data_IF_325314413851
#
_entry.id   IF_325314413851
#
_cell.length_a   1.000
_cell.length_b   1.000
_cell.length_c   1.000
_cell.angle_alpha   90.00
_cell.angle_beta   90.00
_cell.angle_gamma   90.00
#
_symmetry.space_group_name_H-M   'P 1'
#
loop_
_entity.id
_entity.type
_entity.pdbx_description
1 polymer ?
#
# COMPACT_ATOMS: atom_id res chain seq x y z
N UNK A 1 -21.59 5.97 6.77
CA UNK A 1 -21.46 5.01 7.19
C UNK A 1 -20.45 4.29 8.45
N UNK A 2 -20.59 3.32 9.42
CA UNK A 2 -19.90 2.76 10.29
C UNK A 2 -19.29 2.01 9.86
N UNK A 3 -17.47 1.59 10.19
CA UNK A 3 -16.97 0.62 9.93
C UNK A 3 -17.76 -0.72 10.22
N UNK A 4 -18.56 -1.33 11.22
CA UNK A 4 -19.02 -2.41 11.28
C UNK A 4 -19.81 -2.90 10.76
N UNK A 5 -20.80 -1.43 10.06
CA UNK A 5 -21.93 -1.71 9.10
C UNK A 5 -21.38 -2.21 7.48
N UNK A 6 -20.18 -1.57 7.49
CA UNK A 6 -19.53 -2.18 6.55
C UNK A 6 -18.74 -3.21 6.00
N UNK A 7 -18.14 -3.67 7.04
CA UNK A 7 -17.76 -5.02 7.32
C UNK A 7 -19.19 -6.16 7.04
N UNK A 8 -19.78 -5.98 8.31
CA UNK A 8 -20.95 -6.45 7.86
C UNK A 8 -21.83 -6.82 6.06
N UNK A 9 -21.86 -5.67 5.63
CA UNK A 9 -22.13 -5.61 3.62
C UNK A 9 -21.14 -6.32 3.42
N UNK A 10 -19.69 -6.42 3.73
CA UNK A 10 -18.82 -7.05 2.53
C UNK A 10 -18.84 -8.43 3.44
N UNK A 11 -19.19 -8.71 4.49
CA UNK A 11 -19.06 -10.14 4.97
C UNK A 11 -20.38 -11.13 4.47
N UNK A 12 -21.90 -10.18 4.04
CA UNK A 12 -22.85 -10.55 3.44
C UNK A 12 -22.13 -10.90 2.00
N UNK A 13 -21.63 -10.20 1.39
CA UNK A 13 -20.96 -9.98 0.32
C UNK A 13 -20.16 -11.73 -0.12
N UNK A 14 -19.38 -12.10 0.53
CA UNK A 14 -18.46 -12.89 0.86
C UNK A 14 -19.23 -14.04 1.15
N UNK A 15 -20.15 -14.37 1.84
CA UNK A 15 -21.75 -15.60 1.94
C UNK A 15 -22.40 -15.49 0.31
N UNK A 16 -22.53 -14.42 -0.17
CA UNK A 16 -23.44 -14.55 -1.56
C UNK A 16 -22.43 -15.07 -2.45
N UNK A 17 -21.16 -14.68 -2.28
CA UNK A 17 -20.10 -15.02 -3.15
C UNK A 17 -19.89 -16.09 -3.43
N UNK A 18 -19.11 -16.83 -1.69
CA UNK A 18 -18.97 -18.43 -2.16
C UNK A 18 -20.10 -19.33 -2.29
N UNK A 19 -21.19 -19.34 -1.89
CA UNK A 19 -22.60 -19.83 -2.57
C UNK A 19 -22.52 -20.23 -4.07
N UNK A 20 -22.02 -18.80 -4.84
CA UNK A 20 -21.61 -19.29 -6.55
C UNK A 20 -20.41 -20.03 -7.11
N UNK A 21 -19.43 -19.79 -6.21
CA UNK A 21 -17.88 -20.42 -5.97
C UNK A 21 -17.56 -21.07 -5.47
N UNK A 22 -17.81 -22.23 -6.04
CA UNK A 22 -17.36 -23.32 -4.79
C UNK A 22 -16.31 -23.32 -4.79
N UNK A 23 -15.14 -22.93 -5.58
CA UNK A 23 -13.62 -22.81 -5.25
C UNK A 23 -13.60 -21.51 -3.88
N UNK A 24 -13.95 -21.18 -3.93
CA UNK A 24 -13.69 -20.40 -2.00
C UNK A 24 -13.98 -21.12 -0.62
N UNK A 25 -12.90 -21.11 -0.37
CA UNK A 25 -12.38 -21.99 1.05
C UNK A 25 -12.29 -21.27 2.60
N UNK A 26 -12.38 -19.73 1.72
CA UNK A 26 -11.86 -18.98 3.69
C UNK A 26 -11.95 -17.48 2.97
N UNK A 27 -12.37 -16.54 3.75
CA UNK A 27 -12.33 -15.24 3.53
C UNK A 27 -12.01 -14.46 4.85
N UNK A 28 -11.38 -13.48 5.43
CA UNK A 28 -11.02 -12.37 5.77
C UNK A 28 -10.59 -11.03 5.43
N UNK A 29 -10.86 -10.00 6.29
CA UNK A 29 -10.86 -8.82 6.32
C UNK A 29 -9.41 -8.47 6.34
N UNK A 30 -8.85 -7.57 5.21
CA UNK A 30 -6.95 -6.78 5.15
C UNK A 30 -7.68 -5.06 5.44
N UNK A 31 -6.15 -4.54 5.26
CA UNK A 31 -6.25 -2.76 5.04
C UNK A 31 -6.85 -2.43 6.05
N UNK A 32 -7.08 -1.33 5.53
CA UNK A 32 -7.37 -0.29 6.71
C UNK A 32 -8.29 -0.68 7.65
N UNK A 33 -9.22 -1.19 7.95
CA UNK A 33 -10.52 -1.04 8.47
C UNK A 33 -9.93 -2.32 9.33
N UNK A 34 -9.20 -2.71 9.48
CA UNK A 34 -8.69 -3.74 10.20
C UNK A 34 -7.99 -3.10 11.84
N UNK A 35 -8.41 -3.51 12.88
CA UNK A 35 -8.20 -2.94 13.83
C UNK A 35 -9.23 -1.14 14.16
N UNK A 36 -9.98 -1.07 13.36
CA UNK A 36 -10.89 -0.11 13.37
C UNK A 36 -11.84 -0.38 14.13
N UNK A 37 -12.52 0.38 15.46
CA UNK A 37 -13.80 -0.08 16.11
C UNK A 37 -14.74 -0.28 15.22
N UNK A 38 -15.79 -0.68 15.53
CA UNK A 38 -17.01 -0.89 14.84
C UNK A 38 -18.02 0.31 14.32
N UNK A 39 -17.72 1.45 15.83
CA UNK A 39 -18.37 2.59 15.67
C UNK A 39 -17.93 3.77 14.83
N UNK A 40 -16.57 3.19 14.69
CA UNK A 40 -16.10 4.33 13.84
C UNK A 40 -16.49 4.58 12.53
N UNK A 41 -16.39 6.15 12.38
CA UNK A 41 -16.99 6.53 10.82
C UNK A 41 -15.55 5.98 9.83
N UNK A 42 -16.27 5.52 9.11
CA UNK A 42 -15.39 5.47 7.61
C UNK A 42 -15.68 6.35 6.68
N UNK A 43 -14.52 6.64 6.47
CA UNK A 43 -14.24 7.49 5.71
C UNK A 43 -14.80 7.20 3.95
N UNK A 44 -15.42 8.60 3.17
CA UNK A 44 -16.26 8.33 2.14
C UNK A 44 -14.99 7.56 0.91
N UNK A 45 -13.72 8.68 1.21
CA UNK A 45 -12.63 7.98 0.55
C UNK A 45 -11.84 6.61 0.87
N UNK A 46 -12.48 5.79 2.02
CA UNK A 46 -11.84 4.58 2.08
C UNK A 46 -13.02 3.20 1.52
N UNK A 47 -12.40 2.40 1.39
CA UNK A 47 -12.55 0.82 0.73
C UNK A 47 -12.54 -0.03 1.89
N UNK A 48 -13.26 -1.33 2.07
CA UNK A 48 -13.40 -2.49 2.31
C UNK A 48 -12.50 -3.62 2.14
N UNK A 49 -11.28 -3.66 2.40
CA UNK A 49 -10.58 -4.75 1.80
C UNK A 49 -10.82 -6.49 2.18
N UNK A 50 -10.91 -7.23 1.62
CA UNK A 50 -11.36 -8.93 1.54
C UNK A 50 -10.54 -9.41 0.69
N UNK A 51 -10.24 -10.68 1.23
CA UNK A 51 -8.97 -11.67 1.25
C UNK A 51 -9.84 -12.98 0.95
N UNK A 52 -10.33 -13.38 -0.13
CA UNK A 52 -10.65 -14.83 -0.01
C UNK A 52 -9.93 -15.34 -0.73
N UNK A 53 -9.70 -16.44 0.26
CA UNK A 53 -9.08 -17.81 -0.01
C UNK A 53 -9.41 -18.91 -0.86
N UNK A 54 -8.31 -19.33 -2.08
CA UNK A 54 -9.09 -20.03 -3.13
C UNK A 54 -8.10 -21.87 -2.85
N UNK A 55 -8.34 -22.89 -3.53
CA UNK A 55 -8.10 -23.45 -3.98
C UNK A 55 -6.72 -23.38 -5.28
N UNK A 56 -7.62 -23.14 -6.18
CA UNK A 56 -6.81 -22.76 -7.37
C UNK A 56 -7.02 -21.45 -7.59
N UNK A 57 -5.92 -20.50 -8.18
CA UNK A 57 -5.86 -19.00 -9.15
C UNK A 57 -6.81 -18.96 -9.42
N UNK A 58 -7.18 -17.36 -9.69
CA UNK A 58 -8.13 -16.94 -10.03
C UNK A 58 -7.81 -15.83 -10.36
N UNK A 59 -8.80 -14.86 -11.27
CA UNK A 59 -8.78 -13.53 -12.06
C UNK A 59 -9.48 -12.49 -10.68
N UNK A 60 -8.25 -11.67 -10.78
CA UNK A 60 -8.32 -10.65 -9.57
C UNK A 60 -10.35 -9.96 -9.85
N UNK A 61 -10.90 -9.75 -8.80
CA UNK A 61 -11.93 -9.41 -8.57
C UNK A 61 -12.14 -7.75 -8.44
N UNK A 62 -11.33 -7.49 -7.62
CA UNK A 62 -10.74 -6.19 -7.94
C UNK A 62 -11.71 -5.14 -7.06
N UNK A 63 -11.62 -3.79 -7.63
CA UNK A 63 -12.85 -2.66 -6.76
C UNK A 63 -14.42 -2.88 -7.50
N UNK A 64 -15.30 -2.93 -6.77
CA UNK A 64 -16.59 -3.19 -7.13
C UNK A 64 -17.52 -2.79 -5.95
N UNK A 65 -18.70 -1.76 -6.31
CA UNK A 65 -19.74 -1.55 -5.01
C UNK A 65 -20.49 -2.47 -5.08
N UNK A 66 -20.91 -2.97 -3.45
CA UNK A 66 -21.92 -3.64 -2.43
C UNK A 66 -22.59 -2.75 -1.92
N UNK A 67 -23.91 -2.66 -2.30
CA UNK A 67 -25.09 -1.70 -1.24
C UNK A 67 -24.28 -0.65 -1.00
N UNK A 68 -23.67 0.28 -1.77
CA UNK A 68 -22.89 1.42 -0.84
C UNK A 68 -21.52 1.67 -0.98
N UNK A 69 -21.08 0.08 -0.30
CA UNK A 69 -19.95 0.24 0.39
C UNK A 69 -18.54 -0.55 -1.16
N UNK A 70 -17.41 0.39 -1.35
CA UNK A 70 -16.51 0.05 -1.78
C UNK A 70 -16.23 -1.28 -1.31
N UNK A 71 -16.21 -1.99 -1.84
CA UNK A 71 -15.32 -3.48 -1.75
C UNK A 71 -14.17 -3.23 -2.71
N UNK A 72 -12.68 -3.58 -1.76
CA UNK A 72 -11.76 -4.53 -2.79
C UNK A 72 -11.48 -6.02 -2.28
N UNK A 73 -11.55 -6.93 -3.37
CA UNK A 73 -11.12 -8.15 -3.23
C UNK A 73 -9.73 -8.57 -3.80
N UNK A 74 -9.43 -9.29 -3.37
CA UNK A 74 -7.97 -9.85 -4.01
C UNK A 74 -8.44 -11.59 -3.38
N UNK A 75 -7.80 -12.32 -4.41
CA UNK A 75 -8.02 -13.68 -4.34
C UNK A 75 -6.74 -14.60 -3.72
N UNK A 76 -6.26 -15.37 -2.82
CA UNK A 76 -5.38 -15.81 -2.73
C UNK A 76 -5.19 -17.33 -2.88
N UNK A 77 -4.53 -17.96 -2.93
CA UNK A 77 -4.41 -19.49 -2.57
C UNK A 77 -4.10 -19.91 -1.55
N UNK A 78 -4.33 -21.15 -1.09
CA UNK A 78 -3.63 -21.82 0.69
C UNK A 78 -1.98 -21.71 -0.13
N UNK A 79 -1.26 -22.14 -0.88
CA UNK A 79 -0.22 -22.31 -1.60
C UNK A 79 0.48 -20.69 -1.33
N UNK A 80 -0.08 -19.12 -1.89
CA UNK A 80 0.60 -18.05 -1.23
C UNK A 80 -0.01 -17.55 0.25
N UNK A 81 -1.08 -18.05 1.04
CA UNK A 81 -0.76 -18.18 2.04
C UNK A 81 0.31 -18.43 2.94
N UNK A 82 0.40 -19.28 2.59
CA UNK A 82 1.21 -20.28 3.24
C UNK A 82 1.44 -20.83 4.72
N UNK A 83 2.02 -21.24 5.67
CA UNK A 83 1.96 -21.84 6.77
C UNK A 83 1.44 -21.37 8.09
N UNK A 84 1.10 -21.54 9.11
CA UNK A 84 0.88 -20.42 10.57
C UNK A 84 1.88 -19.32 10.27
N UNK A 85 3.25 -20.10 10.59
CA UNK A 85 4.82 -19.62 11.10
C UNK A 85 5.06 -18.29 9.44
N UNK A 86 4.47 -18.99 8.35
CA UNK A 86 5.21 -18.03 7.10
C UNK A 86 4.00 -16.98 7.42
N UNK A 87 2.59 -16.87 7.77
CA UNK A 87 1.74 -15.69 7.90
C UNK A 87 2.20 -14.88 9.26
N UNK A 88 2.47 -15.69 10.42
CA UNK A 88 3.20 -14.52 11.47
C UNK A 88 4.33 -14.18 10.97
N UNK A 89 5.14 -14.54 10.34
CA UNK A 89 6.53 -13.70 9.82
C UNK A 89 6.33 -13.04 8.50
N UNK A 90 5.07 -12.81 8.10
CA UNK A 90 4.49 -12.24 6.77
C UNK A 90 4.15 -10.57 7.25
N UNK A 91 4.82 -9.38 7.42
CA UNK A 91 4.59 -8.43 7.40
C UNK A 91 3.20 -8.05 6.77
N UNK A 92 2.90 -8.49 5.57
CA UNK A 92 1.65 -8.43 5.18
C UNK A 92 0.18 -9.40 5.66
N UNK A 93 0.50 -10.50 6.07
CA UNK A 93 -0.88 -11.01 6.60
C UNK A 93 -0.39 -11.22 7.98
N UNK A 94 0.72 -11.16 8.80
CA UNK A 94 -0.05 -11.25 10.18
C UNK A 94 -0.93 -9.97 10.65
N UNK A 95 -0.82 -8.82 10.33
CA UNK A 95 -1.76 -8.12 10.90
C UNK A 95 -3.15 -8.62 10.51
N UNK A 96 -3.21 -9.07 9.53
CA UNK A 96 -4.38 -9.43 9.69
C UNK A 96 -5.17 -10.78 10.26
N UNK A 97 -4.42 -11.57 10.75
CA UNK A 97 -5.06 -12.29 11.57
C UNK A 97 -4.61 -12.09 13.25
N UNK A 98 -3.61 -11.02 13.89
CA UNK A 98 -3.74 -10.83 15.31
C UNK A 98 -4.67 -10.32 15.72
N UNK A 99 -6.07 -10.35 14.67
CA UNK A 99 -7.26 -10.18 15.99
C UNK A 99 -8.59 -10.74 15.08
N UNK A 100 -9.87 -10.56 15.50
CA UNK A 100 -10.93 -11.67 14.57
C UNK A 100 -11.47 -10.56 13.24
N UNK A 101 -10.54 -11.44 12.07
CA UNK A 101 -10.47 -11.10 10.87
C UNK A 101 -11.41 -11.87 9.84
N UNK A 102 -11.70 -12.71 10.69
CA UNK A 102 -11.95 -14.18 9.45
C UNK A 102 -13.62 -14.13 9.52
N UNK A 103 -13.87 -14.27 7.88
CA UNK A 103 -15.44 -13.83 7.77
C UNK A 103 -15.81 -15.09 7.60
N UNK A 104 -15.34 -16.04 6.83
CA UNK A 104 -15.77 -17.55 6.60
C UNK A 104 -14.61 -18.42 6.57
N UNK A 105 -14.88 -19.21 7.52
CA UNK A 105 -13.50 -20.31 7.51
C UNK A 105 -14.63 -21.98 7.76
N UNK A 106 -15.06 -22.33 6.49
CA UNK A 106 -15.18 -23.61 6.59
C UNK A 106 -14.76 -25.21 6.90
N UNK A 107 -13.17 -24.58 7.19
CA UNK A 107 -12.35 -25.40 7.45
C UNK A 107 -11.50 -25.44 8.72
N UNK A 108 -11.62 -24.79 9.09
CA UNK A 108 -10.81 -23.99 10.62
C UNK A 108 -9.28 -23.94 10.36
N UNK A 109 -9.03 -24.32 9.26
CA UNK A 109 -7.89 -23.40 8.76
C UNK A 109 -7.15 -22.12 9.16
N UNK A 110 -8.47 -21.24 8.80
CA UNK A 110 -7.94 -19.83 8.82
C UNK A 110 -8.03 -19.23 10.71
N UNK A 111 -8.78 -20.02 11.23
CA UNK A 111 -9.14 -19.95 12.84
C UNK A 111 -7.36 -20.65 13.30
N UNK A 112 -6.78 -21.54 12.85
CA UNK A 112 -5.84 -22.45 12.67
C UNK A 112 -4.73 -21.14 12.96
N UNK A 113 -4.90 -20.59 11.80
CA UNK A 113 -3.58 -19.37 11.31
C UNK A 113 -3.74 -18.60 12.73
N UNK A 114 -5.27 -18.11 12.17
CA UNK A 114 -5.30 -16.92 13.86
C UNK A 114 -4.54 -17.15 14.76
N UNK A 115 -5.21 -17.77 15.26
CA UNK A 115 -5.01 -18.19 16.92
C UNK A 115 -3.36 -18.36 16.78
N UNK A 116 -2.39 -18.82 16.37
CA UNK A 116 -0.99 -19.05 15.98
C UNK A 116 -0.69 -17.87 15.94
N UNK A 117 -1.38 -16.60 14.77
CA UNK A 117 -0.34 -15.52 15.13
C UNK A 117 -0.49 -14.73 15.94
N UNK A 118 -2.03 -14.85 16.64
CA UNK A 118 -2.63 -13.86 17.39
C UNK A 118 -1.68 -14.23 18.70
N UNK A 119 -1.12 -15.04 18.95
CA UNK A 119 -0.45 -15.77 19.99
C UNK A 119 0.89 -15.40 19.89
N UNK A 120 1.82 -15.66 18.91
CA UNK A 120 3.39 -14.90 18.51
C UNK A 120 3.11 -13.42 17.99
N UNK A 121 1.80 -12.85 17.72
CA UNK A 121 1.82 -11.65 16.95
C UNK A 121 2.96 -10.46 17.96
N UNK A 122 3.35 -10.67 19.16
CA UNK A 122 3.91 -9.32 19.87
C UNK A 122 5.68 -9.73 20.34
N UNK A 123 5.67 -11.09 19.71
CA UNK A 123 6.79 -11.66 20.29
C UNK A 123 8.07 -11.31 19.43
N UNK A 124 9.27 -10.54 20.28
CA UNK A 124 10.22 -9.99 19.36
C UNK A 124 10.72 -10.61 18.16
N UNK A 125 10.73 -12.09 18.28
CA UNK A 125 11.60 -12.68 17.47
C UNK A 125 10.70 -12.35 16.19
N UNK A 126 9.44 -12.44 16.04
CA UNK A 126 8.79 -12.96 14.67
C UNK A 126 8.78 -10.91 14.23
N UNK A 127 8.36 -10.15 15.02
CA UNK A 127 8.60 -8.21 14.80
C UNK A 127 10.07 -8.61 14.09
N UNK A 128 10.94 -9.00 15.08
CA UNK A 128 12.26 -8.86 13.53
C UNK A 128 12.25 -9.37 12.58
N UNK A 129 11.68 -10.71 12.65
CA UNK A 129 11.09 -11.73 10.87
C UNK A 129 10.18 -10.79 10.05
N UNK A 130 9.56 -9.83 10.29
CA UNK A 130 8.62 -9.09 9.98
C UNK A 130 9.49 -8.03 9.13
N UNK A 131 9.91 -7.19 9.93
CA UNK A 131 11.46 -6.35 9.62
C UNK A 131 12.20 -6.51 8.94
N UNK A 132 12.45 -7.84 9.20
CA UNK A 132 13.67 -8.40 7.32
C UNK A 132 12.83 -8.78 6.51
N UNK A 133 11.80 -9.16 6.49
CA UNK A 133 11.09 -8.89 5.17
C UNK A 133 10.70 -8.08 4.95
N UNK A 134 10.57 -6.44 5.35
CA UNK A 134 10.58 -5.31 4.57
C UNK A 134 11.51 -4.46 4.33
N UNK A 135 12.45 -5.04 4.74
CA UNK A 135 14.00 -4.91 4.45
C UNK A 135 14.70 -5.33 2.85
N UNK A 136 14.03 -7.09 3.34
CA UNK A 136 14.23 -7.48 1.89
C UNK A 136 13.64 -7.11 1.01
N UNK A 137 12.69 -6.60 1.10
CA UNK A 137 11.35 -5.76 -0.16
C UNK A 137 11.96 -4.56 -0.83
N UNK A 138 12.58 -4.26 0.38
CA UNK A 138 13.00 -2.25 -0.55
C UNK A 138 14.61 -3.12 -1.24
N UNK A 139 15.33 -3.93 -0.60
CA UNK A 139 16.65 -3.98 -1.69
C UNK A 139 16.81 -4.34 -2.55
N UNK A 140 15.65 -5.87 -2.63
CA UNK A 140 15.48 -6.79 -4.22
C UNK A 140 14.85 -5.84 -4.95
N UNK A 141 13.95 -4.97 -4.23
CA UNK A 141 12.94 -3.77 -5.62
C UNK A 141 14.16 -2.96 -5.73
N UNK A 142 14.74 -2.05 -5.22
CA UNK A 142 15.56 -1.57 -5.74
C UNK A 142 16.83 -1.23 -6.34
N UNK A 143 17.48 -2.87 -6.35
CA UNK A 143 18.38 -3.43 -7.32
C UNK A 143 18.04 -3.59 -8.91
N UNK A 144 16.53 -3.59 -9.08
CA UNK A 144 15.94 -4.09 -10.46
C UNK A 144 15.19 -2.64 -11.16
N UNK A 145 15.70 -1.97 -11.09
CA UNK A 145 15.27 -0.16 -11.81
C UNK A 145 16.13 -0.11 -13.00
N UNK A 146 15.16 -0.86 -14.05
CA UNK A 146 15.96 -0.91 -15.20
C UNK A 146 16.05 0.36 -16.30
N UNK A 147 17.29 0.84 -16.26
CA UNK A 147 17.45 2.37 -16.46
C UNK A 147 16.46 2.84 -18.13
N UNK A 148 16.69 1.42 -18.95
CA UNK A 148 15.79 1.68 -20.59
C UNK A 148 14.42 0.82 -20.36
N UNK A 149 13.58 0.76 -18.84
CA UNK A 149 12.13 0.53 -19.21
C UNK A 149 11.57 2.15 -19.45
N UNK A 150 10.12 2.21 -19.77
CA UNK A 150 9.61 3.42 -19.86
C UNK A 150 9.50 4.17 -18.33
N UNK A 151 9.67 5.59 -19.06
CA UNK A 151 9.77 6.45 -17.79
C UNK A 151 9.12 5.84 -16.50
N UNK A 152 7.22 5.51 -16.49
CA UNK A 152 6.47 5.09 -15.70
C UNK A 152 6.81 3.44 -15.01
N UNK A 153 7.35 3.08 -15.98
CA UNK A 153 8.11 1.76 -14.99
C UNK A 153 9.33 1.90 -14.03
N UNK A 154 10.05 2.92 -14.81
CA UNK A 154 11.16 3.55 -13.90
C UNK A 154 11.02 3.81 -12.34
N UNK A 155 9.93 5.02 -12.39
CA UNK A 155 9.32 5.43 -11.31
C UNK A 155 8.56 4.65 -10.55
N UNK A 156 7.74 3.84 -10.80
CA UNK A 156 7.27 2.54 -10.76
C UNK A 156 8.17 1.49 -9.70
N UNK A 157 8.90 1.02 -10.23
CA UNK A 157 9.83 0.03 -9.22
C UNK A 157 10.91 1.01 -8.52
N UNK A 158 11.13 2.40 -8.68
CA UNK A 158 11.76 2.51 -7.58
C UNK A 158 10.83 3.49 -6.17
N UNK A 159 10.06 3.72 -6.30
CA UNK A 159 8.52 4.73 -5.56
C UNK A 159 8.47 3.80 -4.61
N UNK A 160 7.96 2.34 -5.78
CA UNK A 160 7.28 1.93 -4.27
C UNK A 160 8.24 1.05 -3.32
N UNK A 161 9.41 0.20 -3.79
CA UNK A 161 10.29 0.21 -2.77
C UNK A 161 11.24 1.16 -1.71
N UNK A 162 10.87 2.56 -2.03
CA UNK A 162 11.34 3.01 -1.11
C UNK A 162 10.57 3.61 -0.26
N UNK A 163 9.50 3.77 -0.55
CA UNK A 163 7.76 3.71 0.10
C UNK A 163 8.07 2.87 1.31
N UNK A 164 8.31 2.08 0.72
CA UNK A 164 8.33 0.65 2.21
C UNK A 164 9.36 0.73 3.10
N UNK A 165 10.34 1.96 3.18
CA UNK A 165 11.06 2.18 3.95
C UNK A 165 9.90 2.76 5.58
N UNK A 166 9.29 3.65 5.05
CA UNK A 166 8.21 4.05 6.32
C UNK A 166 7.61 2.78 6.57
N UNK A 167 7.35 1.56 6.54
CA UNK A 167 6.77 0.06 7.29
C UNK A 167 7.68 0.02 7.94
N UNK A 168 8.51 0.23 8.34
CA UNK A 168 9.77 -0.15 9.22
C UNK A 168 9.51 0.07 10.93
N UNK A 169 9.28 1.32 10.77
CA UNK A 169 8.68 2.16 12.30
C UNK A 169 7.58 1.51 12.42
N UNK A 170 6.37 1.27 11.38
CA UNK A 170 5.12 0.68 12.03
C UNK A 170 4.88 -0.59 12.34
N UNK A 171 5.57 -1.72 11.95
CA UNK A 171 5.66 -3.19 11.70
C UNK A 171 6.60 -2.88 13.06
N UNK A 172 7.64 -2.40 13.51
CA UNK A 172 8.31 -2.83 14.79
C UNK A 172 7.44 -1.88 16.01
N UNK A 173 6.77 -1.49 16.07
CA UNK A 173 5.65 -0.88 17.16
C UNK A 173 4.26 -1.82 16.86
N UNK A 174 3.95 -2.91 16.34
CA UNK A 174 3.29 -3.78 15.96
C UNK A 174 2.05 -2.71 15.33
N UNK A 175 1.98 -1.88 14.76
CA UNK A 175 0.76 -1.24 14.21
C UNK A 175 0.63 -1.57 12.77
N UNK A 176 -0.31 -1.84 12.58
CA UNK A 176 -0.70 -2.17 10.75
C UNK A 176 0.10 -1.05 9.94
N UNK A 177 0.43 -1.09 9.40
CA UNK A 177 1.03 0.11 7.89
C UNK A 177 -0.18 -0.02 6.89
N UNK A 178 -0.51 0.74 6.90
CA UNK A 178 -1.84 0.70 5.42
C UNK A 178 -1.14 1.76 4.55
N UNK A 179 -1.11 1.36 3.44
CA UNK A 179 -0.35 2.00 1.94
C UNK A 179 -0.40 3.25 2.19
N UNK A 180 -1.79 3.85 2.07
CA UNK A 180 -2.23 5.43 1.95
C UNK A 180 -1.30 6.06 3.03
N UNK A 181 -1.68 5.83 4.26
CA UNK A 181 -0.98 6.61 5.86
C UNK A 181 0.32 6.00 6.23
N UNK A 182 1.13 5.13 5.12
CA UNK A 182 2.10 4.26 5.97
C UNK A 182 3.41 5.57 6.28
N UNK A 183 3.44 6.37 6.10
CA UNK A 183 4.19 7.82 6.31
C UNK A 183 3.37 9.11 7.31
N UNK A 184 2.10 8.83 7.65
CA UNK A 184 1.90 9.54 8.99
C UNK A 184 1.91 8.55 9.73
N UNK A 185 1.71 7.07 9.67
CA UNK A 185 1.85 6.57 11.02
C UNK A 185 3.38 6.28 11.48
N UNK A 186 4.23 6.32 10.45
CA UNK A 186 5.80 6.29 10.82
C UNK A 186 5.76 7.57 11.44
N UNK A 187 5.68 8.83 11.25
CA UNK A 187 5.53 10.16 11.98
C UNK A 187 5.25 9.57 13.36
N UNK A 188 3.76 9.01 13.42
CA UNK A 188 3.12 8.75 14.75
C UNK A 188 4.02 7.90 15.90
N UNK A 189 4.42 6.79 15.29
CA UNK A 189 5.36 6.02 15.71
C UNK A 189 6.78 6.54 16.36
N UNK A 190 7.20 7.10 15.53
CA UNK A 190 8.22 7.50 15.85
C UNK A 190 8.37 8.92 16.59
N UNK A 191 7.55 10.05 16.69
CA UNK A 191 7.19 10.36 18.03
C UNK A 191 7.06 10.25 19.39
N UNK A 192 5.98 8.96 19.23
CA UNK A 192 6.05 8.37 20.40
C UNK A 192 7.12 7.76 21.29
N UNK A 193 7.89 7.43 20.16
CA UNK A 193 9.35 6.52 21.03
C UNK A 193 10.31 7.67 21.14
N UNK A 194 10.49 8.90 20.69
CA UNK A 194 11.11 10.02 21.04
C UNK A 194 12.05 10.08 19.92
N UNK A 195 11.93 9.81 18.71
CA UNK A 195 12.18 9.54 17.42
C UNK A 195 12.26 10.37 16.17
N UNK A 196 11.15 11.70 16.71
CA UNK A 196 10.63 12.50 16.07
C UNK A 196 11.81 12.96 15.27
N UNK A 197 12.81 13.60 15.18
CA UNK A 197 14.12 13.87 14.44
C UNK A 197 14.12 12.99 13.25
N UNK A 198 13.83 11.84 13.14
CA UNK A 198 14.26 11.01 12.20
C UNK A 198 13.50 10.96 10.66
N UNK A 199 11.66 11.49 11.25
CA UNK A 199 11.11 12.03 10.27
C UNK A 199 11.71 12.22 8.56
N UNK A 200 11.67 13.80 8.94
CA UNK A 200 12.41 14.40 7.89
C UNK A 200 13.24 13.69 7.16
N UNK A 201 13.89 12.76 7.35
CA UNK A 201 14.91 12.28 6.88
C UNK A 201 14.27 11.10 5.79
N UNK A 202 13.51 10.07 6.58
CA UNK A 202 12.36 9.07 5.89
C UNK A 202 11.34 10.03 4.78
N UNK A 203 11.10 10.91 5.14
CA UNK A 203 10.41 11.77 3.90
C UNK A 203 11.05 12.24 2.99
N UNK A 204 12.49 12.87 3.29
CA UNK A 204 13.25 13.47 2.53
C UNK A 204 13.83 12.00 1.14
N UNK A 205 14.18 10.65 2.05
CA UNK A 205 13.73 9.82 1.56
C UNK A 205 12.90 9.64 -0.29
N UNK A 206 11.85 10.26 -0.18
CA UNK A 206 10.79 10.03 -1.01
C UNK A 206 10.92 11.29 -2.24
N UNK A 207 11.60 12.17 -1.71
CA UNK A 207 11.44 13.61 -2.14
C UNK A 207 12.42 14.54 -2.29
N UNK A 208 13.21 13.85 -2.26
CA UNK A 208 14.95 14.49 -2.03
C UNK A 208 15.00 16.35 -1.28
N UNK A 209 13.91 16.38 -0.25
CA UNK A 209 13.96 17.93 0.53
C UNK A 209 12.36 18.30 0.56
N UNK A 210 11.51 17.95 -0.43
CA UNK A 210 10.03 18.30 -0.54
C UNK A 210 9.75 19.31 -1.53
N UNK A 211 8.03 19.23 -1.49
CA UNK A 211 7.33 20.16 -2.70
C UNK A 211 6.74 20.96 -2.12
N UNK A 212 6.75 22.16 -2.64
CA UNK A 212 5.68 23.27 -1.80
C UNK A 212 4.20 22.73 -1.96
N UNK A 213 3.46 23.27 -0.67
CA UNK A 213 1.96 22.78 -1.13
C UNK A 213 1.00 22.91 -2.15
N UNK A 214 1.13 24.53 -2.45
CA UNK A 214 1.05 24.83 -3.85
C UNK A 214 1.55 24.37 -5.32
N UNK A 215 2.78 23.68 -5.23
CA UNK A 215 2.73 22.91 -6.35
C UNK A 215 2.37 21.85 -6.20
N UNK A 216 2.31 20.41 -5.15
CA UNK A 216 1.83 19.63 -4.93
C UNK A 216 0.10 19.74 -5.58
N UNK A 217 -0.63 20.78 -5.51
CA UNK A 217 -2.08 20.92 -6.00
C UNK A 217 -1.83 21.13 -6.94
N UNK A 218 -1.02 21.47 -7.89
CA UNK A 218 -1.10 21.71 -8.85
C UNK A 218 -0.49 20.42 -9.53
N UNK A 219 0.59 19.33 -9.07
CA UNK A 219 0.39 18.07 -9.71
C UNK A 219 -1.30 16.96 -9.59
N UNK A 220 -1.41 17.29 -8.11
CA UNK A 220 -2.82 17.18 -8.21
C UNK A 220 -4.04 17.16 -9.18
N UNK A 221 -4.23 18.49 -9.52
CA UNK A 221 -4.87 18.79 -10.97
C UNK A 221 -4.67 18.19 -12.23
N UNK A 222 -3.16 18.15 -11.74
CA UNK A 222 -2.90 17.60 -13.15
C UNK A 222 -3.14 15.82 -13.44
N UNK A 223 -3.21 15.39 -12.43
CA UNK A 223 -3.12 14.08 -12.63
C UNK A 223 -4.36 13.77 -12.16
N UNK A 224 -5.80 14.65 -11.78
CA UNK A 224 -7.10 13.96 -11.98
C UNK A 224 -7.17 13.80 -13.41
N UNK A 225 -6.73 15.44 -14.46
CA UNK A 225 -7.11 15.39 -15.86
C UNK A 225 -6.44 13.79 -16.46
N UNK A 226 -5.09 13.84 -16.02
CA UNK A 226 -4.77 12.17 -17.12
C UNK A 226 -5.35 11.01 -16.22
N UNK A 227 -5.74 11.19 -14.67
CA UNK A 227 -6.63 9.84 -14.42
C UNK A 227 -8.13 9.77 -15.22
N UNK A 228 -8.68 10.74 -15.50
CA UNK A 228 -10.04 10.76 -16.11
C UNK A 228 -9.92 10.44 -17.38
N UNK A 229 -8.94 10.96 -18.12
CA UNK A 229 -8.17 10.12 -19.66
C UNK A 229 -7.81 8.65 -19.40
N UNK A 230 -7.00 8.35 -18.22
CA UNK A 230 -6.93 6.97 -18.10
C UNK A 230 -7.29 5.86 -18.18
N UNK A 231 -8.63 6.37 -17.40
CA UNK A 231 -9.74 5.41 -17.12
C UNK A 231 -10.90 5.82 -17.89
N UNK A 232 -10.93 6.25 -18.63
CA UNK A 232 -11.45 6.30 -19.84
C UNK A 232 -11.23 5.59 -21.06
N UNK A 233 -10.27 5.42 -21.03
CA UNK A 233 -9.13 4.73 -22.08
C UNK A 233 -9.20 3.09 -22.07
N UNK A 234 -9.28 2.54 -20.86
CA UNK A 234 -8.76 1.51 -20.16
C UNK A 234 -9.25 0.46 -21.05
N UNK A 235 -8.79 -0.44 -21.32
CA UNK A 235 -8.69 -1.64 -21.85
C UNK A 235 -7.70 -2.89 -21.53
N UNK A 236 -6.48 -2.76 -21.45
CA UNK A 236 -5.44 -3.62 -20.92
C UNK A 236 -5.93 -3.76 -19.29
N UNK A 237 -5.53 -5.05 -19.40
CA UNK A 237 -5.67 -5.45 -17.84
C UNK A 237 -4.30 -5.37 -16.84
N UNK A 238 -4.15 -4.61 -16.29
CA UNK A 238 -2.98 -4.14 -14.93
C UNK A 238 -3.58 -4.76 -13.78
N UNK A 239 -2.35 -5.30 -12.79
CA UNK A 239 -2.93 -6.03 -11.35
C UNK A 239 -3.69 -4.64 -10.44
N UNK A 240 -3.15 -3.40 -11.14
CA UNK A 240 -3.61 -1.90 -10.04
C UNK A 240 -5.06 -1.46 -10.72
N UNK A 241 -5.53 -2.14 -12.41
CA UNK A 241 -6.60 -1.22 -12.88
C UNK A 241 -7.59 -0.85 -12.40
N UNK A 242 -8.39 -1.62 -10.92
CA UNK A 242 -9.25 -1.17 -10.00
C UNK A 242 -8.61 0.21 -9.80
N UNK A 243 -7.59 0.71 -9.39
CA UNK A 243 -7.32 2.11 -9.03
C UNK A 243 -7.77 2.92 -9.86
N UNK A 244 -7.50 2.51 -10.91
CA UNK A 244 -7.81 3.37 -11.99
C UNK A 244 -9.19 3.41 -12.68
N UNK A 245 -10.08 3.58 -12.12
CA UNK A 245 -11.51 3.56 -12.29
C UNK A 245 -12.32 4.93 -11.93
N UNK A 246 -13.91 5.11 -12.45
CA UNK A 246 -14.19 6.19 -12.10
C UNK A 246 -14.96 5.98 -10.96
N UNK A 247 -14.97 4.41 -10.27
CA UNK A 247 -15.20 4.15 -8.56
C UNK A 247 -14.04 4.68 -7.47
N UNK A 248 -12.91 4.54 -8.31
CA UNK A 248 -11.72 4.90 -7.23
C UNK A 248 -11.07 5.99 -7.22
N UNK A 249 -11.72 7.06 -8.27
CA UNK A 249 -11.44 8.04 -8.34
C UNK A 249 -11.53 9.38 -7.00
N UNK A 250 -12.66 9.07 -6.31
CA UNK A 250 -12.63 9.90 -4.96
C UNK A 250 -11.54 9.39 -3.88
N UNK A 251 -11.38 8.45 -4.09
CA UNK A 251 -10.29 7.60 -3.00
C UNK A 251 -9.26 8.25 -3.56
N UNK A 252 -8.40 8.53 -4.52
CA UNK A 252 -7.40 8.61 -5.00
C UNK A 252 -7.00 10.34 -5.27
N UNK A 253 -8.41 11.00 -5.83
CA UNK A 253 -7.87 12.78 -6.19
C UNK A 253 -8.42 13.31 -4.50
N UNK A 254 -9.29 12.74 -3.91
CA UNK A 254 -9.82 13.70 -3.06
C UNK A 254 -9.28 13.10 -1.77
N UNK A 255 -8.84 12.02 -1.39
CA UNK A 255 -7.93 11.18 -0.30
C UNK A 255 -6.61 12.20 -0.37
N UNK A 256 -6.20 12.45 -1.74
CA UNK A 256 -4.79 13.27 -1.81
C UNK A 256 -4.91 14.64 -1.43
N UNK A 257 -6.07 14.98 -1.70
CA UNK A 257 -6.68 16.87 -1.51
C UNK A 257 -6.20 16.97 -0.04
N UNK A 258 -7.28 15.51 0.76
CA UNK A 258 -7.53 15.63 1.99
C UNK A 258 -5.88 15.67 3.10
N UNK A 259 -5.46 15.53 2.32
CA UNK A 259 -3.32 15.06 2.82
C UNK A 259 -3.21 16.79 2.67
N UNK A 260 -3.10 16.70 2.09
CA UNK A 260 -2.41 18.44 1.37
C UNK A 260 -3.42 19.74 2.64
N UNK A 261 -4.45 19.58 2.69
CA UNK A 261 -4.87 20.23 3.30
C UNK A 261 -4.91 20.32 4.83
N UNK A 262 -4.54 19.11 5.23
CA UNK A 262 -4.11 18.03 6.28
C UNK A 262 -2.74 19.09 6.81
N UNK A 263 -1.88 19.72 5.95
CA UNK A 263 -0.78 19.69 5.51
C UNK A 263 0.35 18.72 5.59
N UNK A 264 -0.04 17.48 4.79
CA UNK A 264 0.76 16.38 4.96
C UNK A 264 0.67 16.42 3.27
N UNK A 265 1.40 17.18 2.77
CA UNK A 265 1.46 17.36 1.35
C UNK A 265 2.59 16.61 0.61
N UNK A 266 3.80 16.85 1.29
CA UNK A 266 4.84 15.45 1.16
C UNK A 266 4.63 14.34 0.70
N UNK A 267 3.91 13.64 1.98
CA UNK A 267 2.78 12.22 1.70
C UNK A 267 2.02 12.03 0.79
N UNK A 268 1.44 13.22 0.60
CA UNK A 268 0.31 13.13 -1.40
C UNK A 268 0.96 13.25 -2.20
N UNK A 269 2.16 13.82 -2.51
CA UNK A 269 3.29 13.89 -3.33
C UNK A 269 3.37 12.08 -4.07
N UNK A 270 4.12 11.30 -3.06
CA UNK A 270 3.87 10.25 -3.16
C UNK A 270 3.13 9.66 -4.07
N UNK A 271 1.52 9.35 -3.47
CA UNK A 271 0.27 9.13 -3.63
C UNK A 271 0.18 9.86 -5.37
N UNK A 272 0.29 11.38 -5.47
CA UNK A 272 0.10 11.70 -7.19
C UNK A 272 1.26 11.26 -8.01
N UNK A 273 2.21 10.91 -7.65
CA UNK A 273 3.41 10.50 -8.78
C UNK A 273 3.21 8.59 -9.03
N UNK A 274 3.09 7.78 -7.64
CA UNK A 274 2.36 6.60 -8.01
C UNK A 274 1.24 6.58 -9.09
N UNK A 275 0.33 7.08 -8.66
CA UNK A 275 -0.97 7.43 -9.76
C UNK A 275 -0.79 7.64 -11.12
N UNK A 276 -0.24 8.64 -10.95
CA UNK A 276 0.60 9.31 -12.19
C UNK A 276 1.46 7.73 -13.40
N UNK A 277 2.17 6.97 -12.84
CA UNK A 277 2.74 6.35 -13.10
C UNK A 277 1.74 5.04 -13.63
N UNK A 278 0.80 4.38 -12.76
CA UNK A 278 -0.14 3.65 -13.35
C UNK A 278 -1.23 4.41 -14.80
N UNK A 279 -1.38 5.74 -14.47
CA UNK A 279 -2.09 6.09 -15.45
C UNK A 279 -1.36 6.12 -16.91
N UNK A 280 0.08 6.29 -16.75
CA UNK A 280 0.87 6.39 -17.86
C UNK A 280 1.50 4.85 -18.55
N UNK A 281 1.12 4.01 -17.15
CA UNK A 281 1.25 2.34 -18.17
C UNK A 281 -0.57 1.92 -18.70
N UNK A 282 -1.36 2.63 -18.71
CA UNK A 282 -2.46 2.49 -19.04
C UNK A 282 -2.39 3.05 -20.26
N UNK A 283 -2.22 4.50 -20.33
CA UNK A 283 -2.31 6.03 -21.65
C UNK A 283 -1.07 4.99 -22.73
N UNK A 284 -0.20 4.10 -21.94
CA UNK A 284 0.92 3.66 -22.97
C UNK A 284 0.36 2.40 -23.55
N UNK A 285 -0.35 1.94 -23.61
CA UNK A 285 -0.87 0.05 -24.16
C UNK A 285 -1.96 0.76 -24.51
N UNK A 286 -3.05 1.57 -24.09
CA UNK A 286 -4.38 1.87 -24.60
C UNK A 286 -4.70 2.98 -25.39
N UNK A 287 -3.55 4.33 -25.48
CA UNK A 287 -3.92 5.26 -25.94
C UNK A 287 -2.93 6.46 -26.17
N UNK A 288 -1.83 5.58 -26.97
CA UNK A 288 -0.07 6.52 -26.87
C UNK A 288 -0.27 7.59 -27.64
N UNK A 289 -0.83 7.84 -28.17
CA UNK A 289 -1.36 9.78 -28.72
C UNK A 289 -1.58 10.51 -27.67
N UNK A 290 -2.53 9.72 -26.48
CA UNK A 290 -2.71 10.74 -25.70
C UNK A 290 -2.06 11.12 -23.96
N UNK A 291 -0.80 9.62 -23.78
CA UNK A 291 0.42 9.48 -23.27
C UNK A 291 1.34 10.35 -23.49
N UNK A 292 1.17 10.41 -24.89
CA UNK A 292 2.80 11.45 -25.37
C UNK A 292 2.36 12.94 -25.21
N UNK A 293 0.88 13.46 -25.16
CA UNK A 293 0.20 14.86 -25.10
C UNK A 293 -0.12 15.00 -23.42
N UNK A 294 0.21 13.80 -22.37
CA UNK A 294 0.06 14.47 -20.79
C UNK A 294 1.04 13.80 -20.43
N UNK A 295 2.08 13.46 -20.93
CA UNK A 295 3.16 13.19 -20.04
C UNK A 295 4.00 14.02 -19.37
N UNK A 296 3.83 15.45 -20.49
CA UNK A 296 4.60 16.79 -19.79
C UNK A 296 4.69 17.04 -18.31
N UNK A 297 3.10 16.78 -17.61
CA UNK A 297 2.48 16.85 -16.32
C UNK A 297 3.16 16.05 -15.29
N UNK A 298 3.11 14.74 -15.99
CA UNK A 298 4.03 13.52 -15.00
C UNK A 298 5.36 13.66 -14.79
N UNK A 299 6.70 14.52 -16.09
CA UNK A 299 7.68 14.61 -16.17
C UNK A 299 7.95 15.87 -14.81
N UNK A 300 7.24 17.01 -14.88
CA UNK A 300 7.18 17.64 -14.14
C UNK A 300 7.01 17.53 -12.94
N UNK A 301 6.32 16.56 -12.42
CA UNK A 301 6.03 15.96 -10.63
C UNK A 301 7.43 14.94 -10.70
N UNK A 302 8.05 14.45 -11.68
CA UNK A 302 8.68 13.40 -11.58
C UNK A 302 10.11 14.43 -11.15
N UNK A 303 10.29 15.49 -11.88
CA UNK A 303 11.25 16.15 -11.67
C UNK A 303 11.23 16.69 -10.57
N UNK A 304 10.37 17.41 -9.50
CA UNK A 304 9.82 17.93 -8.40
C UNK A 304 10.47 17.03 -7.58
N UNK A 305 10.51 15.52 -7.46
CA UNK A 305 11.25 14.93 -6.75
C UNK A 305 12.67 14.69 -6.82
N UNK A 306 13.31 15.19 -7.78
CA UNK A 306 14.83 15.06 -7.83
C UNK A 306 15.69 14.04 -8.35
N UNK A 307 14.24 13.26 -9.61
CA UNK A 307 14.67 12.25 -9.76
C UNK A 307 13.81 12.22 -11.50
N UNK A 308 14.11 13.13 -12.04
CA UNK A 308 14.30 13.25 -13.54
C UNK A 308 14.57 12.36 -14.73
N UNK A 309 15.89 11.85 -14.25
CA UNK A 309 16.85 10.87 -15.12
C UNK A 309 16.53 9.76 -14.12
N UNK A 310 17.03 8.59 -15.37
CA UNK A 310 17.51 7.35 -14.79
C UNK A 310 18.91 7.64 -13.95
N UNK A 311 19.68 8.25 -13.80
CA UNK A 311 20.78 8.41 -13.30
C UNK A 311 20.62 9.03 -11.72
N UNK A 312 19.41 9.89 -11.65
CA UNK A 312 19.12 10.25 -10.20
C UNK A 312 18.11 9.06 -10.00
N UNK A 313 17.50 8.69 -10.18
CA UNK A 313 16.22 7.14 -9.95
C UNK A 313 17.67 6.11 -9.31
N UNK A 314 18.32 6.19 -9.66
CA UNK A 314 19.66 5.06 -9.62
C UNK A 314 20.12 5.38 -8.23
N UNK A 315 20.64 6.51 -8.33
CA UNK A 315 21.86 7.50 -6.80
C UNK A 315 20.37 7.41 -5.85
N UNK A 316 19.66 7.76 -6.21
CA UNK A 316 18.37 7.92 -4.80
C UNK A 316 17.61 6.58 -4.77
N UNK A 317 18.23 5.47 -5.21
CA UNK A 317 17.43 3.91 -4.92
C UNK A 317 18.85 3.76 -4.11
N UNK A 318 20.23 3.61 -4.55
CA UNK A 318 21.84 3.89 -3.55
C UNK A 318 21.52 4.42 -2.20
N UNK A 319 20.86 5.79 -2.20
CA UNK A 319 20.59 6.45 -0.76
C UNK A 319 20.17 5.88 0.10
N UNK A 320 18.70 5.43 -0.57
CA UNK A 320 18.25 4.31 0.32
C UNK A 320 18.49 3.43 0.76
N UNK A 321 18.90 2.63 -0.04
CA UNK A 321 19.97 1.30 0.59
C UNK A 321 20.79 1.24 1.55
N UNK A 322 21.32 2.31 1.32
CA UNK A 322 22.25 2.70 2.31
C UNK A 322 22.65 3.51 3.73
N UNK A 323 21.23 3.71 3.76
CA UNK A 323 20.15 4.30 4.84
C UNK A 323 19.75 3.08 5.43
N UNK A 324 19.38 2.04 5.20
CA UNK A 324 18.70 0.56 5.83
C UNK A 324 19.27 0.08 7.11
N UNK A 325 20.49 0.36 7.30
CA UNK A 325 21.52 0.36 8.75
C UNK A 325 20.94 0.92 9.73
N UNK A 326 20.50 2.22 9.41
CA UNK A 326 19.93 3.36 10.05
C UNK A 326 18.52 2.92 10.22
N UNK A 327 17.68 2.63 9.46
CA UNK A 327 16.23 2.38 10.07
C UNK A 327 16.41 1.38 10.78
N UNK A 328 17.34 0.21 10.47
CA UNK A 328 17.20 -1.42 10.78
C UNK A 328 17.50 -1.03 12.66
N UNK A 329 18.26 0.01 13.06
CA UNK A 329 18.50 0.33 14.64
C UNK A 329 17.60 0.80 15.18
N UNK A 330 16.41 1.76 14.17
CA UNK A 330 15.55 2.79 14.87
C UNK A 330 14.49 1.48 14.98
N UNK A 331 14.17 0.52 13.99
CA UNK A 331 13.05 -0.88 14.05
C UNK A 331 13.79 -1.73 15.11
N UNK A 332 15.25 -1.47 15.43
CA UNK A 332 15.62 -2.16 16.93
C UNK A 332 14.69 -1.67 18.19
N UNK A 333 15.25 -0.42 18.09
CA UNK A 333 14.61 0.26 19.32
C UNK A 333 13.29 0.36 19.59
N UNK A 334 12.61 0.73 18.17
CA UNK A 334 11.32 0.54 18.58
C UNK A 334 10.55 -1.20 19.24
N UNK A 335 11.15 -1.81 18.50
CA UNK A 335 10.55 -2.86 18.92
C UNK A 335 11.20 -3.89 19.39
N UNK A 336 12.01 -3.50 20.41
CA UNK A 336 12.50 -3.91 22.23
C UNK A 336 13.36 -5.28 21.60
N UNK A 337 14.64 -4.86 20.37
CA UNK A 337 15.95 -6.15 20.02
C UNK A 337 16.74 -5.22 19.93
N UNK A 338 17.66 -6.45 20.53
CA UNK A 338 18.99 -6.26 20.30
C UNK A 338 19.54 -5.76 18.61
N UNK A 339 20.43 -4.87 18.30
CA UNK A 339 21.09 -4.56 16.85
C UNK A 339 22.15 -5.36 16.99
N UNK A 340 22.35 -6.97 16.89
CA UNK A 340 24.22 -7.92 16.78
C UNK A 340 24.53 -6.31 15.68
N UNK A 341 25.29 -5.98 15.01
CA UNK A 341 26.02 -5.70 14.07
C UNK A 341 26.19 -6.05 12.72
#
# INVERSE_FOLDING_TARGET
MHTGEARAVAAEWVREHARREPGVRGAFFSGSTVGLPDDAVLPASSDVDVVVVRDEPAAKLGKLRHRGVLLEVTALTWADLGSPEDVLGSWVFAPCFRTDTVIADPTGRLATIRDRVAAGFPDPVWVRRRCAGVRRRIEDGLRVVDAAAPLHEQVTAWLFPTSVAAVLPAVAALRNPTVRRRYVLAREVLAAHGLADRYPELLASLDGGGVGPDRVRGHLAGLAATYDEAARVARTPFVFSADISPAARPVVVDGSAELIAAGRHREAMFWIVATYARCHSILAADAPGREVALRPAFEAAVADLGVASAAQRRRRADEVVASLPGWWAVAGAIGGWDVAG
#
